data_IF_311044517308
#
_entry.id   IF_311044517308
#
_cell.length_a   1.000
_cell.length_b   1.000
_cell.length_c   1.000
_cell.angle_alpha   90.00
_cell.angle_beta   90.00
_cell.angle_gamma   90.00
#
_symmetry.space_group_name_H-M   'P 1'
#
loop_
_entity.id
_entity.type
_entity.pdbx_description
1 polymer ?
#
# COMPACT_ATOMS: atom_id res chain seq x y z
N UNK A 1 -10.40 31.12 -28.20
CA UNK A 1 -9.16 31.44 -27.19
C UNK A 1 -8.08 30.68 -27.78
N UNK A 2 -6.53 31.19 -27.68
CA UNK A 2 -5.02 30.24 -28.52
C UNK A 2 -5.01 30.33 -27.19
N UNK A 3 -4.43 28.84 -27.31
CA UNK A 3 -3.44 28.45 -26.12
C UNK A 3 -2.64 29.90 -25.41
N UNK A 4 -1.94 30.01 -26.20
CA UNK A 4 -0.97 31.22 -25.77
C UNK A 4 -2.09 32.11 -24.54
N UNK A 5 -3.00 32.64 -25.17
CA UNK A 5 -4.18 33.42 -24.75
C UNK A 5 -5.44 33.28 -23.40
N UNK A 6 -4.58 31.78 -23.62
CA UNK A 6 -5.16 31.00 -22.25
C UNK A 6 -3.99 30.55 -21.36
N UNK A 7 -3.03 30.87 -21.66
CA UNK A 7 -1.63 30.91 -20.53
C UNK A 7 -0.65 32.05 -20.07
N UNK A 8 -1.67 33.16 -20.63
CA UNK A 8 -1.11 34.70 -20.68
C UNK A 8 -2.25 35.48 -20.85
N UNK A 9 -3.52 35.56 -19.83
CA UNK A 9 -4.50 36.44 -19.93
C UNK A 9 -3.99 37.88 -20.16
N UNK A 10 -3.25 38.56 -19.60
CA UNK A 10 -2.45 40.16 -20.00
C UNK A 10 -2.20 40.62 -21.24
N UNK A 11 -2.33 39.03 -22.23
CA UNK A 11 -2.00 39.48 -23.96
C UNK A 11 -3.53 40.03 -24.62
N UNK A 12 -4.36 40.04 -23.84
CA UNK A 12 -6.00 39.99 -24.66
C UNK A 12 -6.54 41.75 -24.04
N UNK A 13 -6.04 42.45 -25.39
CA UNK A 13 -6.54 44.19 -25.69
C UNK A 13 -7.55 43.79 -26.36
N UNK A 14 -8.01 44.61 -26.23
CA UNK A 14 -9.89 45.07 -26.85
C UNK A 14 -10.23 44.15 -28.58
N UNK A 15 -8.88 44.39 -29.64
CA UNK A 15 -9.48 43.65 -30.68
C UNK A 15 -9.38 41.94 -30.69
N UNK A 16 -8.61 41.24 -29.51
CA UNK A 16 -9.15 40.07 -28.87
C UNK A 16 -9.99 39.44 -28.17
N UNK A 17 -10.19 40.29 -27.28
CA UNK A 17 -11.65 40.48 -26.32
C UNK A 17 -12.98 40.29 -27.06
N UNK A 18 -12.91 41.43 -28.39
CA UNK A 18 -13.91 40.86 -29.43
C UNK A 18 -14.07 40.19 -29.71
N UNK A 19 -12.95 39.25 -30.59
CA UNK A 19 -12.72 38.27 -31.09
C UNK A 19 -13.51 36.70 -30.09
N UNK A 20 -12.75 36.95 -28.98
CA UNK A 20 -13.23 36.11 -28.14
C UNK A 20 -14.69 36.39 -27.67
N UNK A 21 -15.74 37.68 -27.67
CA UNK A 21 -16.59 37.88 -27.05
C UNK A 21 -17.61 37.22 -28.37
N UNK A 22 -17.38 37.28 -29.48
CA UNK A 22 -18.33 36.76 -31.05
C UNK A 22 -18.20 35.57 -30.98
N UNK A 23 -16.84 35.16 -30.68
CA UNK A 23 -16.82 33.32 -30.71
C UNK A 23 -17.26 32.72 -29.21
N UNK A 24 -17.48 33.36 -28.58
CA UNK A 24 -18.32 32.88 -27.86
C UNK A 24 -20.00 33.22 -27.22
N UNK A 25 -20.23 34.04 -28.02
CA UNK A 25 -21.37 34.36 -27.93
C UNK A 25 -21.98 34.85 -27.35
N UNK A 26 -21.45 36.03 -26.17
CA UNK A 26 -21.21 36.70 -25.47
C UNK A 26 -20.92 38.21 -25.28
N UNK A 27 -20.85 39.03 -24.39
CA UNK A 27 -20.71 40.46 -24.72
C UNK A 27 -19.13 40.40 -24.35
N UNK A 28 -18.15 41.39 -24.69
CA UNK A 28 -16.52 42.26 -24.39
C UNK A 28 -17.18 42.90 -22.89
N UNK A 29 -17.88 42.72 -22.33
CA UNK A 29 -18.22 43.33 -21.03
C UNK A 29 -18.29 42.27 -20.24
N UNK A 30 -19.24 41.30 -20.15
CA UNK A 30 -18.72 39.74 -19.72
C UNK A 30 -16.94 39.02 -19.86
N UNK A 31 -16.47 39.36 -21.11
CA UNK A 31 -15.51 38.63 -21.27
C UNK A 31 -13.85 39.99 -19.22
N UNK A 32 -14.71 41.26 -20.20
CA UNK A 32 -13.79 42.21 -18.93
C UNK A 32 -14.10 41.47 -17.36
N UNK A 33 -15.44 41.10 -17.29
CA UNK A 33 -15.91 40.61 -16.09
C UNK A 33 -15.09 39.72 -15.60
N UNK A 34 -14.87 38.41 -16.62
CA UNK A 34 -14.12 36.94 -16.20
C UNK A 34 -12.69 37.09 -15.92
N UNK A 35 -12.06 37.78 -16.56
CA UNK A 35 -10.71 38.53 -16.92
C UNK A 35 -10.29 38.72 -15.42
N UNK A 36 -11.22 40.03 -14.79
CA UNK A 36 -10.73 40.67 -13.61
C UNK A 36 -10.96 39.90 -12.40
N UNK A 37 -11.78 39.14 -12.79
CA UNK A 37 -12.30 37.40 -11.40
C UNK A 37 -11.02 36.98 -11.11
N UNK A 38 -11.20 36.48 -12.46
CA UNK A 38 -9.42 35.46 -12.38
C UNK A 38 -8.30 35.98 -11.76
N UNK A 39 -7.89 37.72 -12.42
CA UNK A 39 -7.13 37.96 -11.80
C UNK A 39 -6.58 38.47 -10.59
N UNK A 40 -8.29 38.51 -10.04
CA UNK A 40 -8.35 38.28 -8.60
C UNK A 40 -7.68 37.35 -8.04
N UNK A 41 -8.35 36.16 -8.36
CA UNK A 41 -8.28 35.00 -7.60
C UNK A 41 -6.69 34.65 -7.97
N UNK A 42 -5.73 34.81 -9.00
CA UNK A 42 -4.61 34.81 -8.85
C UNK A 42 -3.93 35.68 -7.98
N UNK A 43 -4.48 36.62 -7.92
CA UNK A 43 -3.53 37.71 -6.33
C UNK A 43 -4.04 36.91 -5.24
N UNK A 44 -5.08 36.38 -4.72
CA UNK A 44 -5.36 35.30 -4.12
C UNK A 44 -4.50 34.34 -3.45
N UNK A 45 -4.23 34.03 -4.93
CA UNK A 45 -3.17 32.73 -4.66
C UNK A 45 -2.29 33.07 -4.93
N UNK A 46 -1.41 33.97 -5.00
CA UNK A 46 0.26 34.46 -5.07
C UNK A 46 0.23 34.88 -3.44
N UNK A 47 -0.57 35.32 -3.21
CA UNK A 47 -0.76 36.03 -1.65
C UNK A 47 -0.22 34.81 -0.65
N UNK A 48 -1.39 34.03 -0.90
CA UNK A 48 -1.20 32.37 -0.21
C UNK A 48 0.55 31.49 -0.53
N UNK A 49 0.76 31.88 -1.59
CA UNK A 49 1.90 31.11 -2.04
C UNK A 49 3.08 31.31 -1.65
N UNK A 50 2.99 32.98 -1.44
CA UNK A 50 4.44 33.64 -0.79
C UNK A 50 4.32 34.22 0.71
N UNK A 51 3.64 33.54 1.53
CA UNK A 51 4.13 34.02 2.87
C UNK A 51 3.51 33.12 3.65
N UNK A 52 2.09 32.67 3.73
CA UNK A 52 1.16 32.18 5.11
C UNK A 52 1.72 30.66 5.32
N UNK A 53 1.80 30.25 5.03
CA UNK A 53 2.54 28.85 5.20
C UNK A 53 3.99 28.56 5.87
N UNK A 54 4.70 29.92 5.00
CA UNK A 54 6.41 30.15 5.44
C UNK A 54 6.50 30.69 6.89
N UNK A 55 5.18 31.55 7.25
CA UNK A 55 5.21 32.19 8.42
C UNK A 55 4.79 31.71 9.39
N UNK A 56 3.83 31.02 9.21
CA UNK A 56 3.54 29.88 10.00
C UNK A 56 4.07 28.84 10.29
N UNK A 57 4.92 28.15 9.54
CA UNK A 57 6.05 27.08 10.08
C UNK A 57 7.69 27.53 10.41
N UNK A 58 7.81 29.30 10.88
CA UNK A 58 8.85 29.95 11.45
C UNK A 58 8.54 29.59 12.65
N UNK A 59 7.30 30.36 13.25
CA UNK A 59 6.72 30.51 14.08
C UNK A 59 6.63 28.83 15.30
N UNK A 60 6.08 27.84 14.47
CA UNK A 60 6.01 26.60 15.14
C UNK A 60 7.43 25.75 15.06
N UNK A 61 8.20 25.94 14.59
CA UNK A 61 9.93 25.92 14.30
C UNK A 61 10.27 26.82 15.67
N UNK A 62 9.90 27.98 16.16
CA UNK A 62 11.01 28.56 17.52
C UNK A 62 10.24 27.83 18.55
N UNK A 63 9.17 27.27 18.53
CA UNK A 63 8.61 26.44 19.30
C UNK A 63 9.00 25.19 20.21
N UNK A 64 10.31 24.35 19.45
CA UNK A 64 10.78 23.18 20.04
C UNK A 64 12.12 23.21 20.29
N UNK A 65 12.44 22.97 21.45
CA UNK A 65 13.77 22.67 21.78
C UNK A 65 14.31 21.29 21.97
N UNK A 66 15.21 21.36 21.36
CA UNK A 66 16.44 20.03 21.28
C UNK A 66 16.75 19.24 20.17
N UNK A 67 17.88 19.71 19.53
CA UNK A 67 18.95 18.88 18.69
C UNK A 67 19.24 17.81 18.36
N UNK A 68 19.22 16.98 17.67
CA UNK A 68 20.00 15.60 17.41
C UNK A 68 21.17 15.89 16.09
N UNK A 69 22.75 16.20 16.51
CA UNK A 69 23.32 15.82 15.59
C UNK A 69 23.90 14.92 15.11
N UNK A 70 23.81 14.97 13.95
CA UNK A 70 23.90 12.97 13.15
C UNK A 70 23.48 12.78 11.76
N UNK A 71 21.88 14.18 11.36
CA UNK A 71 21.66 13.87 10.01
C UNK A 71 21.77 14.98 9.17
N UNK A 72 22.55 14.65 7.95
CA UNK A 72 22.77 15.39 7.16
C UNK A 72 21.59 16.00 5.69
N UNK A 73 21.23 16.68 6.61
CA UNK A 73 19.48 17.71 6.12
C UNK A 73 19.65 17.64 4.81
N UNK A 74 19.45 16.57 3.88
CA UNK A 74 18.98 16.54 2.63
C UNK A 74 17.05 17.03 2.71
N UNK A 75 16.84 17.65 2.56
CA UNK A 75 15.82 18.09 2.68
C UNK A 75 14.43 17.57 2.89
N UNK A 76 13.76 17.15 4.14
CA UNK A 76 12.76 16.37 4.41
C UNK A 76 11.33 16.37 3.23
N UNK A 77 11.63 17.49 2.18
CA UNK A 77 10.78 17.15 0.78
C UNK A 77 10.89 16.91 -0.22
N UNK A 78 12.29 15.97 -0.36
CA UNK A 78 12.85 15.23 -0.86
C UNK A 78 12.13 13.98 -0.34
N UNK A 79 12.44 13.61 0.51
CA UNK A 79 11.93 12.22 1.00
C UNK A 79 10.34 12.26 1.07
N UNK A 80 9.50 12.91 1.07
CA UNK A 80 8.03 12.29 1.15
C UNK A 80 7.88 12.51 -0.52
N UNK A 81 8.54 13.12 -1.50
CA UNK A 81 8.49 12.91 -2.80
C UNK A 81 8.45 11.82 -3.23
N UNK A 82 9.52 10.75 -3.00
CA UNK A 82 10.00 9.47 -3.48
C UNK A 82 8.96 8.40 -2.64
N UNK A 83 8.54 8.79 -1.33
CA UNK A 83 7.50 8.00 -1.04
C UNK A 83 5.94 7.54 -2.39
N UNK A 84 5.50 9.33 -2.32
CA UNK A 84 4.53 9.29 -3.16
C UNK A 84 4.64 9.02 -4.63
N UNK A 85 5.81 8.70 -4.94
CA UNK A 85 6.33 8.52 -6.17
C UNK A 85 6.50 7.02 -6.43
N UNK A 86 6.82 6.27 -4.93
CA UNK A 86 7.09 5.17 -5.18
C UNK A 86 4.99 3.94 -5.32
N UNK A 87 3.99 5.07 -4.57
CA UNK A 87 3.01 4.87 -4.68
C UNK A 87 2.78 4.70 -6.17
N UNK A 88 2.66 6.11 -6.60
CA UNK A 88 2.65 6.29 -7.87
C UNK A 88 3.15 5.13 -8.99
N UNK A 89 4.28 4.61 -8.58
CA UNK A 89 4.67 3.72 -9.37
C UNK A 89 3.95 2.03 -9.14
N UNK A 90 3.66 2.31 -7.96
CA UNK A 90 3.19 0.66 -7.38
C UNK A 90 1.96 0.57 -8.00
N UNK A 91 1.15 1.83 -7.86
CA UNK A 91 -0.29 1.98 -8.33
C UNK A 91 -0.76 1.48 -9.94
N UNK A 92 0.42 1.96 -10.73
CA UNK A 92 0.93 2.19 -12.09
C UNK A 92 0.95 0.46 -12.68
N UNK A 93 2.07 -0.08 -11.35
CA UNK A 93 2.54 -1.43 -11.93
C UNK A 93 1.44 -2.20 -11.54
N UNK A 94 0.27 -2.10 -10.51
CA UNK A 94 -0.56 -3.07 -10.25
C UNK A 94 -1.85 -2.79 -11.21
N UNK A 95 -2.10 -1.96 -11.73
CA UNK A 95 -3.16 -1.86 -12.97
C UNK A 95 -2.54 -2.08 -14.29
N UNK A 96 -1.30 -2.57 -14.36
CA UNK A 96 -0.99 -3.17 -15.64
C UNK A 96 -1.74 -4.90 -15.69
N UNK A 97 -1.89 -4.82 -17.44
CA UNK A 97 -3.12 -6.17 -17.58
C UNK A 97 -2.33 -7.12 -16.79
N UNK A 98 -1.00 -7.77 -17.15
CA UNK A 98 -0.17 -8.87 -16.74
C UNK A 98 -0.03 -9.38 -15.03
N UNK A 99 -0.25 -8.45 -14.38
CA UNK A 99 0.13 -7.83 -13.12
C UNK A 99 -1.45 -7.85 -12.53
N UNK A 100 -2.20 -7.55 -13.23
CA UNK A 100 -3.65 -7.44 -12.29
C UNK A 100 -4.45 -8.65 -12.20
N UNK A 101 -4.27 -9.62 -13.07
CA UNK A 101 -4.35 -10.92 -13.35
C UNK A 101 -3.64 -11.89 -12.24
N UNK A 102 -2.20 -11.68 -12.48
CA UNK A 102 -1.55 -12.67 -11.24
C UNK A 102 -2.40 -11.90 -9.72
N UNK A 103 -3.19 -10.83 -9.43
CA UNK A 103 -3.77 -10.69 -8.09
C UNK A 103 -5.30 -11.11 -7.77
N UNK A 104 -5.44 -11.33 -9.28
CA UNK A 104 -7.49 -11.72 -9.24
C UNK A 104 -7.26 -13.31 -9.12
N UNK A 105 -6.72 -13.75 -10.08
CA UNK A 105 -6.38 -15.54 -10.10
C UNK A 105 -6.67 -16.21 -9.03
N UNK A 106 -5.77 -16.11 -7.72
CA UNK A 106 -5.85 -16.69 -6.29
C UNK A 106 -7.24 -17.09 -5.71
N UNK A 107 -7.51 -15.91 -6.11
CA UNK A 107 -9.21 -15.57 -5.53
C UNK A 107 -9.70 -15.99 -5.86
N UNK A 108 -10.03 -16.30 -7.53
CA UNK A 108 -11.09 -16.78 -8.06
C UNK A 108 -10.72 -18.45 -7.81
N UNK A 109 -9.42 -18.88 -7.87
CA UNK A 109 -9.13 -20.28 -7.51
C UNK A 109 -9.84 -20.82 -5.65
N UNK A 110 -9.60 -19.66 -5.36
CA UNK A 110 -10.08 -20.47 -3.82
C UNK A 110 -11.67 -20.17 -3.69
N UNK A 111 -12.59 -19.41 -4.82
CA UNK A 111 -13.75 -19.46 -4.54
C UNK A 111 -14.36 -20.87 -5.18
N UNK A 112 -13.67 -21.29 -6.30
CA UNK A 112 -14.08 -22.43 -7.26
C UNK A 112 -13.59 -23.33 -6.05
N UNK A 113 -12.45 -23.79 -5.36
CA UNK A 113 -11.80 -24.43 -4.70
C UNK A 113 -13.45 -24.92 -3.38
N UNK A 114 -13.96 -23.19 -3.08
CA UNK A 114 -14.79 -23.70 -1.65
C UNK A 114 -16.03 -23.73 -2.23
N UNK A 115 -16.57 -23.56 -3.71
CA UNK A 115 -17.99 -23.62 -4.19
C UNK A 115 -18.09 -25.68 -4.84
N UNK A 116 -16.81 -25.51 -5.00
CA UNK A 116 -16.84 -27.25 -4.94
C UNK A 116 -17.39 -27.76 -3.45
N UNK A 117 -16.34 -28.06 -2.76
CA UNK A 117 -16.43 -27.67 -1.24
C UNK A 117 -17.61 -27.55 -0.40
N UNK A 118 -18.24 -26.61 -0.83
CA UNK A 118 -19.57 -25.86 -0.48
C UNK A 118 -20.64 -27.01 -1.08
N UNK A 119 -19.93 -27.56 -2.40
CA UNK A 119 -21.51 -28.17 -3.11
C UNK A 119 -21.81 -29.42 -3.11
N UNK A 120 -20.49 -30.30 -2.24
CA UNK A 120 -20.19 -32.02 -1.74
C UNK A 120 -20.54 -31.95 -0.80
N UNK A 121 -20.24 -30.92 0.28
CA UNK A 121 -20.05 -30.92 2.05
C UNK A 121 -21.28 -30.30 2.42
N UNK A 122 -22.01 -29.71 1.43
CA UNK A 122 -23.26 -28.89 1.99
C UNK A 122 -24.01 -29.94 3.06
N UNK A 123 -24.87 -30.87 2.28
CA UNK A 123 -25.65 -32.06 3.39
C UNK A 123 -24.65 -32.66 4.29
N UNK A 124 -23.71 -33.44 4.42
CA UNK A 124 -23.40 -34.03 5.47
C UNK A 124 -22.89 -32.62 6.35
N UNK A 125 -22.54 -31.57 6.21
CA UNK A 125 -22.07 -30.55 7.41
C UNK A 125 -23.12 -30.05 8.15
N UNK A 126 -24.04 -29.62 7.60
CA UNK A 126 -25.44 -29.36 7.76
C UNK A 126 -26.05 -30.41 8.48
N UNK A 127 -26.36 -31.45 8.33
CA UNK A 127 -26.85 -32.39 8.92
C UNK A 127 -26.23 -33.05 10.51
N UNK A 128 -24.83 -33.14 10.09
CA UNK A 128 -23.79 -33.05 11.17
C UNK A 128 -24.38 -31.92 11.97
N UNK A 129 -24.20 -30.43 12.34
CA UNK A 129 -24.70 -29.09 12.38
C UNK A 129 -25.99 -29.61 13.32
N UNK A 130 -26.71 -30.01 12.72
CA UNK A 130 -28.23 -29.95 13.14
C UNK A 130 -28.69 -31.04 14.11
N UNK A 131 -27.46 -32.31 14.05
CA UNK A 131 -27.42 -33.44 14.89
C UNK A 131 -26.84 -32.39 16.01
N UNK A 132 -25.53 -31.82 16.16
CA UNK A 132 -24.90 -31.66 16.90
C UNK A 132 -25.81 -30.30 18.08
N UNK A 133 -26.52 -29.37 17.04
CA UNK A 133 -27.26 -28.86 18.25
C UNK A 133 -28.38 -29.64 18.53
N UNK A 134 -29.27 -30.65 17.79
CA UNK A 134 -30.34 -31.58 18.95
C UNK A 134 -29.77 -31.93 20.06
N UNK A 135 -28.54 -32.33 19.89
CA UNK A 135 -27.99 -33.27 21.07
C UNK A 135 -27.86 -32.20 22.46
N UNK A 136 -27.73 -30.76 22.14
CA UNK A 136 -28.02 -30.13 23.27
C UNK A 136 -29.25 -30.43 24.12
N UNK A 137 -28.92 -30.45 25.64
CA UNK A 137 -30.16 -30.48 26.60
C UNK A 137 -30.98 -29.59 26.48
N UNK A 138 -31.00 -28.60 26.82
CA UNK A 138 -31.72 -27.11 26.40
C UNK A 138 -32.26 -26.75 24.90
N UNK A 139 -32.03 -27.57 24.11
CA UNK A 139 -32.31 -26.99 22.31
C UNK A 139 -33.26 -28.79 22.05
N UNK A 140 -32.68 -29.65 22.41
CA UNK A 140 -33.46 -30.84 21.92
C UNK A 140 -34.81 -30.97 22.34
N UNK A 141 -35.00 -30.71 23.63
CA UNK A 141 -36.40 -30.50 24.08
C UNK A 141 -37.46 -29.55 23.20
N UNK A 142 -36.77 -28.43 22.92
CA UNK A 142 -37.55 -27.60 22.03
C UNK A 142 -37.59 -28.17 20.51
N UNK A 143 -36.69 -28.66 20.17
CA UNK A 143 -36.89 -29.11 18.86
C UNK A 143 -37.83 -30.31 18.73
N UNK A 144 -37.73 -31.09 19.97
CA UNK A 144 -38.92 -32.00 19.62
C UNK A 144 -40.21 -32.14 20.13
N UNK A 145 -40.34 -30.56 20.12
CA UNK A 145 -41.74 -30.03 20.70
C UNK A 145 -42.42 -29.48 19.69
N UNK A 146 -41.87 -29.17 18.05
CA UNK A 146 -42.57 -28.25 17.40
C UNK A 146 -41.74 -28.50 15.95
N UNK A 147 -42.49 -29.12 15.17
CA UNK A 147 -41.91 -29.58 13.69
C UNK A 147 -41.56 -27.67 13.16
N UNK A 148 -41.82 -27.12 13.55
CA UNK A 148 -42.02 -25.88 12.73
C UNK A 148 -40.61 -25.09 13.71
N UNK A 149 -40.84 -25.02 14.28
CA UNK A 149 -39.34 -24.46 15.30
C UNK A 149 -37.88 -25.73 15.14
N UNK A 150 -37.89 -26.82 14.13
CA UNK A 150 -37.14 -27.64 14.26
C UNK A 150 -36.69 -27.05 12.46
N UNK A 151 -37.85 -27.26 11.61
CA UNK A 151 -37.75 -26.31 10.32
C UNK A 151 -36.74 -25.17 10.49
N UNK A 152 -36.90 -24.16 11.32
CA UNK A 152 -36.63 -23.02 11.43
C UNK A 152 -35.13 -23.04 11.92
N UNK A 153 -34.62 -23.96 12.85
CA UNK A 153 -33.62 -24.12 13.31
C UNK A 153 -32.44 -25.13 11.88
N UNK A 154 -33.45 -25.57 11.11
CA UNK A 154 -32.67 -26.25 9.84
C UNK A 154 -31.77 -24.77 8.87
N UNK A 155 -32.84 -23.96 8.70
CA UNK A 155 -32.46 -23.04 7.54
C UNK A 155 -31.71 -22.09 8.65
N UNK A 156 -32.01 -21.71 9.95
CA UNK A 156 -30.47 -21.02 10.51
C UNK A 156 -28.92 -21.65 10.36
N UNK A 157 -29.25 -23.07 10.54
CA UNK A 157 -27.86 -23.84 10.00
C UNK A 157 -27.33 -23.48 9.12
N UNK A 158 -28.09 -23.89 7.96
CA UNK A 158 -28.04 -23.67 6.53
C UNK A 158 -27.67 -22.10 6.18
N UNK A 159 -28.15 -20.92 6.75
CA UNK A 159 -27.87 -19.83 6.67
C UNK A 159 -26.40 -19.37 7.08
N UNK A 160 -26.24 -19.96 7.97
CA UNK A 160 -24.71 -19.84 9.31
C UNK A 160 -24.02 -21.08 8.51
N UNK A 161 -24.08 -21.77 7.63
CA UNK A 161 -23.04 -22.73 7.14
C UNK A 161 -22.49 -21.84 6.03
N UNK A 162 -23.70 -21.46 4.95
CA UNK A 162 -23.12 -20.09 4.14
C UNK A 162 -22.34 -19.21 4.12
N UNK A 163 -22.78 -18.52 5.48
CA UNK A 163 -21.81 -17.58 5.46
C UNK A 163 -20.57 -17.58 6.19
N UNK A 164 -20.28 -19.05 6.60
CA UNK A 164 -19.00 -19.57 7.22
C UNK A 164 -18.27 -19.75 6.17
N UNK A 165 -18.69 -20.25 4.90
CA UNK A 165 -17.73 -20.48 3.59
C UNK A 165 -17.00 -18.82 3.07
N UNK A 166 -17.45 -17.98 3.14
CA UNK A 166 -17.05 -16.92 3.24
C UNK A 166 -15.86 -15.96 3.65
N UNK A 167 -15.66 -15.76 5.24
CA UNK A 167 -14.30 -15.96 5.68
C UNK A 167 -13.49 -16.90 5.10
N UNK A 168 -14.04 -18.20 5.24
CA UNK A 168 -12.86 -19.26 4.68
C UNK A 168 -12.45 -19.19 2.97
N UNK A 169 -13.15 -18.55 2.30
CA UNK A 169 -12.78 -18.50 0.85
C UNK A 169 -12.04 -17.12 1.18
N UNK A 170 -12.39 -16.31 1.81
CA UNK A 170 -11.07 -15.17 2.08
C UNK A 170 -9.85 -15.21 2.42
N UNK A 171 -10.07 -16.06 3.70
CA UNK A 171 -8.80 -16.72 4.16
C UNK A 171 -7.73 -17.50 3.40
N UNK A 172 -8.42 -18.49 2.68
CA UNK A 172 -7.71 -19.21 1.58
C UNK A 172 -7.30 -18.15 0.58
N UNK A 173 -8.04 -17.19 0.01
CA UNK A 173 -7.47 -16.57 -0.98
C UNK A 173 -6.67 -15.32 -0.64
N UNK A 174 -6.52 -15.12 0.33
CA UNK A 174 -5.69 -14.06 1.25
C UNK A 174 -4.50 -15.02 1.07
N UNK A 175 -4.13 -16.40 1.65
CA UNK A 175 -3.05 -17.22 1.39
C UNK A 175 -2.31 -17.49 0.31
N UNK A 176 -3.54 -17.64 -0.64
CA UNK A 176 -2.44 -18.12 -1.77
C UNK A 176 -1.93 -16.73 -2.73
N UNK A 177 -2.78 -15.44 -2.15
CA UNK A 177 -2.27 -13.98 -2.86
C UNK A 177 -0.65 -13.65 -1.77
N UNK A 178 -0.80 -14.04 -0.74
CA UNK A 178 0.35 -13.72 -0.10
C UNK A 178 1.53 -14.65 -0.40
N UNK A 179 1.50 -15.70 -0.59
CA UNK A 179 2.18 -16.96 -0.90
C UNK A 179 2.64 -17.23 -2.17
N UNK A 180 1.56 -16.77 -3.30
CA UNK A 180 1.95 -16.92 -4.74
C UNK A 180 1.66 -16.13 -5.29
N UNK A 181 0.99 -14.59 -5.44
CA UNK A 181 0.65 -14.07 -6.31
C UNK A 181 2.05 -12.79 -5.90
N UNK A 182 1.67 -12.23 -4.95
CA UNK A 182 3.03 -11.07 -4.11
C UNK A 182 4.23 -11.49 -4.98
N UNK A 183 4.88 -13.20 -4.08
CA UNK A 183 6.22 -13.02 -4.72
C UNK A 183 6.64 -12.99 -6.52
N UNK A 184 5.38 -13.35 -7.19
CA UNK A 184 6.00 -13.01 -8.64
C UNK A 184 4.95 -12.23 -8.97
N UNK A 185 4.58 -10.91 -8.58
CA UNK A 185 4.56 -9.50 -8.69
C UNK A 185 5.65 -8.84 -8.64
N UNK A 186 6.15 -9.15 -7.23
CA UNK A 186 7.89 -8.20 -6.80
C UNK A 186 8.79 -9.10 -7.99
N UNK A 187 8.60 -10.04 -7.97
CA UNK A 187 9.77 -10.31 -8.84
C UNK A 187 9.57 -10.12 -10.38
N UNK A 188 8.52 -10.04 -11.15
CA UNK A 188 8.20 -9.19 -12.17
C UNK A 188 8.65 -7.82 -12.26
N UNK A 189 8.23 -7.41 -11.14
CA UNK A 189 8.36 -5.38 -11.40
C UNK A 189 10.11 -5.54 -11.37
N UNK A 190 10.53 -6.60 -10.73
CA UNK A 190 12.29 -6.20 -10.56
C UNK A 190 12.98 -6.48 -11.83
N UNK A 191 12.34 -7.29 -12.14
CA UNK A 191 12.78 -7.83 -13.82
C UNK A 191 12.59 -6.34 -14.78
N UNK A 192 11.38 -6.19 -14.95
CA UNK A 192 11.02 -5.23 -15.97
C UNK A 192 11.42 -4.00 -15.51
N UNK A 193 11.17 -3.29 -14.70
CA UNK A 193 11.55 -2.07 -14.13
C UNK A 193 12.79 -1.77 -13.60
N UNK A 194 13.40 -2.53 -13.10
CA UNK A 194 14.74 -2.36 -12.15
C UNK A 194 15.46 -3.50 -13.10
N UNK A 195 16.17 -4.07 -14.39
CA UNK A 195 16.58 -4.64 -15.29
C UNK A 195 17.98 -4.36 -15.12
N UNK A 196 18.42 -2.87 -14.88
CA UNK A 196 19.28 -1.84 -14.75
C UNK A 196 20.38 -2.87 -13.90
N UNK A 197 19.36 -3.19 -12.82
CA UNK A 197 20.39 -3.70 -11.08
C UNK A 197 20.87 -4.34 -11.10
N UNK A 198 22.11 -4.97 -10.90
CA UNK A 198 22.81 -5.83 -10.81
C UNK A 198 22.23 -6.81 -9.39
N UNK A 199 22.04 -8.01 -9.80
CA UNK A 199 21.92 -9.21 -8.61
C UNK A 199 23.05 -9.51 -7.67
N UNK A 200 23.55 -8.63 -7.07
CA UNK A 200 24.35 -9.35 -5.84
C UNK A 200 24.24 -10.34 -4.60
N UNK A 201 22.49 -11.11 -4.79
CA UNK A 201 21.92 -11.72 -4.24
C UNK A 201 22.60 -12.26 -2.83
N UNK A 202 22.66 -11.00 -1.63
CA UNK A 202 23.39 -10.50 -0.62
C UNK A 202 21.86 -11.22 0.14
N UNK A 203 21.01 -11.47 0.12
CA UNK A 203 19.93 -12.25 1.19
C UNK A 203 19.54 -13.81 0.28
N UNK A 204 18.97 -13.91 1.31
CA UNK A 204 18.32 -15.43 1.34
C UNK A 204 16.59 -15.81 1.59
N UNK A 205 16.18 -17.23 0.47
CA UNK A 205 15.25 -16.92 0.74
C UNK A 205 14.32 -17.73 2.05
N UNK A 206 15.79 -18.32 2.78
CA UNK A 206 15.41 -18.88 4.48
C UNK A 206 15.31 -18.08 4.93
N UNK A 207 16.70 -16.90 4.83
CA UNK A 207 16.67 -15.42 5.65
C UNK A 207 15.56 -15.21 5.48
N UNK A 208 14.31 -14.68 3.92
CA UNK A 208 13.14 -13.74 4.24
C UNK A 208 11.93 -14.54 4.85
N UNK A 209 11.97 -15.89 5.13
CA UNK A 209 11.07 -16.55 5.58
C UNK A 209 11.46 -16.62 7.15
N UNK A 210 12.58 -16.76 7.76
CA UNK A 210 12.96 -16.52 9.00
C UNK A 210 12.50 -15.08 9.38
N UNK A 211 12.81 -14.35 8.71
CA UNK A 211 12.74 -12.38 9.13
C UNK A 211 11.45 -12.12 9.11
N UNK A 212 10.29 -13.03 8.71
CA UNK A 212 9.46 -12.74 8.32
C UNK A 212 8.14 -13.40 9.64
N UNK A 213 8.79 -14.60 9.78
CA UNK A 213 8.15 -15.06 11.01
C UNK A 213 8.56 -14.63 12.56
N UNK A 214 10.01 -14.08 12.65
CA UNK A 214 10.28 -13.61 13.63
C UNK A 214 9.32 -12.18 13.75
N UNK A 215 9.30 -11.33 12.31
CA UNK A 215 8.44 -10.48 12.33
C UNK A 215 6.80 -10.50 12.53
N UNK A 216 6.46 -11.26 12.24
CA UNK A 216 4.65 -11.64 13.09
C UNK A 216 4.85 -12.41 14.63
N UNK A 217 5.70 -13.11 15.12
CA UNK A 217 5.94 -13.04 16.20
C UNK A 217 6.22 -11.75 17.21
N UNK A 218 7.19 -11.21 16.98
CA UNK A 218 7.33 -9.96 17.73
C UNK A 218 5.78 -9.05 17.38
N UNK A 219 5.47 -9.20 16.09
CA UNK A 219 3.93 -8.57 16.39
C UNK A 219 2.70 -8.56 16.95
N UNK A 220 2.69 -10.16 16.92
CA UNK A 220 2.22 -10.63 18.09
C UNK A 220 2.22 -10.22 19.30
N UNK A 221 3.43 -10.37 20.01
CA UNK A 221 3.46 -9.85 21.05
C UNK A 221 3.92 -8.47 21.65
N UNK A 222 3.92 -7.52 20.16
CA UNK A 222 3.50 -6.24 20.88
C UNK A 222 2.01 -5.54 20.33
N UNK A 223 1.06 -6.64 19.68
CA UNK A 223 -0.27 -6.30 19.94
C UNK A 223 -0.86 -6.99 21.01
N UNK A 224 -0.64 -7.29 21.97
CA UNK A 224 -0.80 -8.10 22.96
C UNK A 224 -0.37 -6.96 23.88
N UNK A 225 1.14 -6.90 24.11
CA UNK A 225 1.37 -5.46 24.94
C UNK A 225 0.91 -4.50 24.92
N UNK A 226 -0.12 -4.21 24.01
CA UNK A 226 -0.60 -2.76 23.18
C UNK A 226 -1.99 -2.89 24.10
N UNK A 227 -2.90 -3.85 24.18
CA UNK A 227 -4.12 -3.86 24.55
C UNK A 227 -4.52 -3.21 25.38
N UNK A 228 -3.68 -2.73 26.83
CA UNK A 228 -4.02 -1.80 27.78
C UNK A 228 -4.29 -0.28 27.37
N UNK A 229 -3.99 0.03 26.36
CA UNK A 229 -3.46 1.40 25.12
C UNK A 229 -4.64 1.55 24.18
N UNK A 230 -5.14 0.21 24.12
CA UNK A 230 -6.68 0.70 23.38
C UNK A 230 -7.86 1.34 24.21
N UNK A 231 -7.64 1.52 25.41
CA UNK A 231 -9.16 1.89 26.14
C UNK A 231 -8.88 3.39 25.96
N UNK A 232 -7.65 4.46 25.27
CA UNK A 232 -7.93 5.79 24.65
C UNK A 232 -8.35 5.73 23.67
N UNK A 233 -9.11 6.52 23.43
CA UNK A 233 -10.27 6.60 22.05
C UNK A 233 -9.20 6.90 21.11
N UNK A 234 -8.78 6.64 20.05
CA UNK A 234 -8.51 7.07 18.84
C UNK A 234 -6.41 5.94 18.62
N UNK A 235 -5.90 5.30 20.25
CA UNK A 235 -5.19 5.11 20.39
C UNK A 235 -4.94 3.52 19.22
N UNK A 236 -6.11 2.87 19.14
CA UNK A 236 -5.98 1.43 18.25
C UNK A 236 -6.00 2.17 17.05
N UNK A 237 -6.43 2.85 16.18
CA UNK A 237 -5.67 3.55 15.01
C UNK A 237 -4.35 3.50 14.75
N UNK A 238 -3.84 4.83 16.01
CA UNK A 238 -2.65 4.53 15.15
C UNK A 238 -1.53 3.24 15.75
N UNK A 239 -1.70 2.92 17.10
CA UNK A 239 -0.86 1.92 17.33
C UNK A 239 -1.00 0.37 16.04
N UNK A 240 -2.29 0.03 15.68
CA UNK A 240 -2.12 -0.95 14.43
C UNK A 240 -1.69 -0.47 13.14
N UNK A 241 -2.24 1.15 12.62
CA UNK A 241 -1.34 1.39 12.05
C UNK A 241 0.48 1.69 11.74
N UNK A 242 0.78 1.76 13.12
CA UNK A 242 1.64 1.43 13.65
C UNK A 242 2.47 0.68 13.40
N UNK A 243 2.14 -0.86 14.02
CA UNK A 243 2.71 -1.83 14.12
C UNK A 243 2.46 -2.37 12.56
N UNK A 244 1.33 -2.19 11.89
CA UNK A 244 1.12 -3.17 10.89
C UNK A 244 2.32 -2.14 9.86
N UNK A 245 2.43 -1.33 9.46
CA UNK A 245 3.93 -0.08 9.35
C UNK A 245 5.30 -0.85 9.56
N UNK A 246 5.02 -1.54 10.66
CA UNK A 246 6.99 -1.67 11.20
C UNK A 246 6.59 -3.60 10.55
N UNK A 247 5.42 -4.11 10.57
CA UNK A 247 5.40 -5.57 10.25
C UNK A 247 6.04 -5.42 8.51
N UNK A 248 5.51 -4.78 7.80
CA UNK A 248 5.41 -4.57 6.49
C UNK A 248 6.95 -3.95 6.33
N UNK A 249 7.13 -3.23 7.11
CA UNK A 249 8.71 -2.53 7.18
C UNK A 249 9.79 -3.54 6.89
N UNK A 250 9.53 -4.11 7.64
CA UNK A 250 10.84 -5.68 7.88
C UNK A 250 10.27 -6.35 7.07
N UNK A 251 9.39 -7.19 6.74
CA UNK A 251 8.92 -7.89 5.79
C UNK A 251 9.59 -7.76 4.44
N UNK A 252 8.54 -6.99 3.81
CA UNK A 252 8.94 -6.44 2.47
C UNK A 252 10.57 -5.42 2.01
N UNK A 253 10.77 -4.78 3.45
CA UNK A 253 12.31 -3.95 3.27
C UNK A 253 13.03 -5.42 2.81
N UNK A 254 12.99 -6.36 3.39
CA UNK A 254 14.05 -7.57 3.22
C UNK A 254 13.90 -8.19 1.80
N UNK A 255 12.92 -8.16 1.94
CA UNK A 255 12.21 -8.92 0.08
C UNK A 255 12.26 -8.39 -0.68
N UNK A 256 12.37 -6.75 -0.77
CA UNK A 256 12.54 -6.18 -2.07
C UNK A 256 14.22 -6.00 -2.25
N UNK A 257 15.52 -6.55 -1.38
CA UNK A 257 16.58 -5.86 -1.63
C UNK A 257 17.42 -7.37 -1.82
N UNK A 258 16.75 -8.18 -0.89
CA UNK A 258 17.22 -9.76 -0.84
C UNK A 258 18.42 -10.55 -2.16
N UNK A 259 17.31 -10.22 -3.22
CA UNK A 259 18.42 -10.57 -4.60
C UNK A 259 19.04 -9.75 -5.64
N UNK A 260 18.89 -8.28 -5.09
CA UNK A 260 19.56 -7.26 -5.60
C UNK A 260 20.92 -6.79 -4.83
N UNK A 261 20.60 -6.25 -3.50
CA UNK A 261 21.52 -5.71 -2.56
C UNK A 261 22.48 -6.58 -2.09
N UNK A 262 24.10 -6.68 -2.32
CA UNK A 262 25.06 -7.60 -1.45
C UNK A 262 24.19 -7.02 0.22
N UNK A 263 25.24 -8.02 1.21
CA UNK A 263 24.88 -8.69 2.46
C UNK A 263 25.31 -6.79 3.07
N UNK A 264 26.15 -6.05 2.95
CA UNK A 264 26.67 -5.07 3.46
C UNK A 264 25.57 -3.82 2.65
N UNK A 265 25.09 -3.39 1.65
CA UNK A 265 24.30 -2.92 1.55
C UNK A 265 23.29 -2.98 1.41
N UNK A 266 22.55 -4.52 1.94
CA UNK A 266 21.11 -4.85 2.52
C UNK A 266 21.04 -4.12 4.27
N UNK A 267 22.32 -4.29 4.43
CA UNK A 267 22.04 -3.71 6.39
C UNK A 267 22.27 -2.48 5.98
N UNK A 268 23.07 -1.68 5.33
CA UNK A 268 23.14 -0.21 5.45
C UNK A 268 22.02 0.63 5.01
N UNK A 269 21.45 -0.29 3.78
CA UNK A 269 19.97 0.91 3.37
C UNK A 269 18.89 0.45 4.57
N UNK A 270 18.38 -0.78 4.92
CA UNK A 270 17.29 -1.33 5.75
C UNK A 270 17.37 -0.12 6.81
N UNK A 271 19.02 0.54 7.48
CA UNK A 271 19.29 0.59 8.99
C UNK A 271 19.13 2.53 8.50
N UNK A 272 19.65 2.72 7.99
CA UNK A 272 19.72 4.19 7.07
C UNK A 272 18.31 4.94 6.88
N UNK A 273 17.25 3.49 6.13
CA UNK A 273 15.94 4.58 5.60
C UNK A 273 14.76 3.85 6.53
N UNK A 274 15.00 3.34 7.95
CA UNK A 274 13.74 2.90 8.80
C UNK A 274 13.28 3.86 8.80
N UNK A 275 13.15 5.04 8.82
CA UNK A 275 12.45 5.88 9.19
C UNK A 275 10.74 5.89 8.31
N UNK A 276 11.80 6.39 7.22
CA UNK A 276 11.17 6.14 5.66
C UNK A 276 10.08 5.10 5.34
N UNK A 277 11.09 3.88 5.60
CA UNK A 277 10.28 2.50 5.20
C UNK A 277 8.93 2.73 6.19
N UNK A 278 9.36 3.20 7.75
CA UNK A 278 8.03 3.06 8.13
C UNK A 278 6.64 3.95 8.09
N UNK A 279 7.17 5.29 7.54
CA UNK A 279 6.05 5.91 6.76
C UNK A 279 5.39 5.63 5.79
N UNK A 280 6.18 4.47 5.04
CA UNK A 280 5.87 4.08 3.61
C UNK A 280 4.80 2.89 4.47
N UNK A 281 5.38 2.18 5.09
CA UNK A 281 4.65 1.25 5.32
C UNK A 281 3.06 1.33 6.51
N UNK A 282 3.12 2.73 7.09
CA UNK A 282 2.17 3.41 7.37
C UNK A 282 1.13 3.84 6.38
N UNK A 283 1.52 4.58 5.28
CA UNK A 283 1.09 4.92 4.45
C UNK A 283 0.48 3.61 4.00
N UNK A 284 0.96 2.62 3.47
CA UNK A 284 0.83 1.26 3.03
C UNK A 284 -0.64 0.65 3.97
N UNK A 285 -0.20 0.41 5.55
CA UNK A 285 -1.40 -0.04 6.40
C UNK A 285 -2.93 0.88 6.61
N UNK A 286 -2.74 1.99 6.12
CA UNK A 286 -4.20 2.89 6.05
C UNK A 286 -5.41 2.73 4.83
N UNK A 287 -4.38 1.66 4.09
CA UNK A 287 -4.89 1.51 2.71
C UNK A 287 -5.85 0.16 3.36
N UNK A 288 -5.93 -0.68 4.13
CA UNK A 288 -6.30 -1.52 4.50
C UNK A 288 -7.65 -1.37 5.20
N UNK A 289 -8.18 -0.16 5.26
CA UNK A 289 -8.85 -0.03 6.14
C UNK A 289 -10.03 0.93 5.46
N UNK A 290 -9.66 0.68 4.08
CA UNK A 290 -10.30 1.54 3.16
C UNK A 290 -11.32 -0.03 2.55
N UNK A 291 -12.65 -0.11 2.73
CA UNK A 291 -12.93 -0.74 2.19
C UNK A 291 -12.95 -1.47 0.87
N UNK A 292 -13.19 -2.10 0.12
CA UNK A 292 -12.91 -2.75 -1.29
C UNK A 292 -10.83 -2.39 -2.14
N UNK A 293 -10.15 -1.36 -1.81
CA UNK A 293 -9.04 -1.04 -1.40
C UNK A 293 -8.12 -2.14 -0.39
N UNK A 294 -8.63 -2.47 0.58
CA UNK A 294 -7.93 -3.57 1.28
C UNK A 294 -7.55 -5.02 0.88
N UNK A 295 -8.49 -5.23 0.01
CA UNK A 295 -8.57 -6.40 -0.97
C UNK A 295 -7.57 -6.22 -1.72
N UNK A 296 -6.01 -5.38 -2.30
CA UNK A 296 -5.37 -5.15 -2.77
C UNK A 296 -4.06 -4.36 -2.45
N UNK A 297 -3.93 -4.12 -0.84
CA UNK A 297 -3.49 -3.09 0.21
C UNK A 297 -1.94 -3.99 0.16
N UNK A 298 -2.37 -5.43 0.38
CA UNK A 298 -0.98 -6.33 0.99
C UNK A 298 -0.03 -6.35 -0.66
N UNK A 299 -0.92 -6.13 -1.44
CA UNK A 299 -0.14 -6.27 -3.17
C UNK A 299 0.28 -5.16 -3.27
N UNK A 300 -0.37 -3.70 -3.25
CA UNK A 300 0.12 -2.49 -3.25
C UNK A 300 1.42 -1.93 -2.54
N UNK A 301 1.43 -2.66 -1.29
CA UNK A 301 2.38 -2.83 0.04
C UNK A 301 3.72 -3.27 -0.96
N UNK A 302 3.18 -4.29 -0.94
CA UNK A 302 5.25 -5.08 -1.40
C UNK A 302 5.50 -4.03 -2.53
N UNK A 303 5.04 -3.78 -3.75
CA UNK A 303 5.00 -2.95 -4.57
C UNK A 303 5.74 -1.83 -4.39
N UNK A 304 5.12 -1.28 -3.67
CA UNK A 304 5.24 0.13 -3.00
C UNK A 304 6.76 -0.17 -2.25
N UNK A 305 7.10 -1.13 -1.50
CA UNK A 305 8.22 -1.31 -1.00
C UNK A 305 9.73 -1.55 -2.00
N UNK A 306 9.18 -2.18 -2.70
CA UNK A 306 10.00 -2.78 -4.14
C UNK A 306 10.47 -1.57 -4.94
N UNK A 307 9.54 -1.02 -5.37
CA UNK A 307 9.62 0.52 -5.99
C UNK A 307 10.24 1.61 -5.31
N UNK A 308 10.11 1.76 -3.82
CA UNK A 308 10.88 2.35 -3.23
C UNK A 308 12.61 1.67 -2.56
N UNK A 309 12.50 1.06 -2.52
CA UNK A 309 13.91 0.32 -2.05
C UNK A 309 14.88 0.03 -3.08
N UNK A 310 14.50 -0.37 -4.29
CA UNK A 310 15.09 -0.70 -5.33
C UNK A 310 15.80 0.79 -6.12
N UNK A 311 15.00 1.97 -6.22
CA UNK A 311 14.72 2.75 -6.46
C UNK A 311 15.92 3.49 -5.41
N UNK A 312 15.93 3.37 -4.36
CA UNK A 312 17.29 3.67 -3.33
C UNK A 312 17.82 3.20 -3.80
N UNK A 313 18.77 1.75 -3.71
CA UNK A 313 19.27 0.80 -3.82
C UNK A 313 20.24 1.87 -5.40
N UNK A 314 19.49 2.05 -6.09
CA UNK A 314 19.78 2.55 -7.76
C UNK A 314 20.76 4.01 -7.56
N UNK A 315 19.84 4.82 -6.71
CA UNK A 315 20.50 5.89 -6.48
C UNK A 315 21.85 5.66 -5.66
N UNK A 316 21.90 5.22 -4.63
CA UNK A 316 23.02 4.76 -3.99
C UNK A 316 24.48 3.96 -4.53
N UNK A 317 23.96 3.21 -5.73
CA UNK A 317 25.32 2.70 -6.44
C UNK A 317 25.89 3.99 -7.48
N UNK A 318 24.43 4.31 -7.99
CA UNK A 318 25.57 5.62 -8.88
C UNK A 318 25.97 6.91 -8.13
N UNK A 319 25.94 7.07 -6.65
CA UNK A 319 26.41 7.89 -6.29
C UNK A 319 28.02 7.20 -5.60
N UNK A 320 28.12 6.25 -5.81
CA UNK A 320 29.25 5.82 -5.45
C UNK A 320 29.89 4.90 -6.33
N UNK A 321 29.66 5.27 -7.45
CA UNK A 321 30.51 5.14 -8.67
C UNK A 321 30.24 3.80 -9.09
N UNK A 322 29.49 3.21 -8.53
CA UNK A 322 29.08 1.67 -9.57
C UNK A 322 28.65 1.57 -10.26
N UNK A 323 29.44 1.26 -11.69
CA UNK A 323 28.63 1.44 -12.69
C UNK A 323 27.50 0.08 -12.42
N UNK A 324 26.50 0.34 -13.18
CA UNK A 324 25.30 -0.46 -12.80
C UNK A 324 25.26 -2.19 -13.35
N UNK A 325 26.48 -1.99 -13.79
CA UNK A 325 26.71 -3.80 -14.29
C UNK A 325 28.15 -3.84 -13.88
N UNK A 326 28.92 -3.09 -12.70
CA UNK A 326 30.16 -3.59 -12.41
C UNK A 326 30.66 -5.04 -11.51
N UNK A 327 30.80 -5.90 -11.95
CA UNK A 327 31.14 -7.08 -10.98
C UNK A 327 31.97 -6.85 -9.63
N UNK A 328 32.02 -6.87 -8.26
CA UNK A 328 32.73 -6.39 -7.14
C UNK A 328 33.98 -6.33 -7.55
N UNK A 329 34.96 -5.34 -7.07
CA UNK A 329 36.21 -5.02 -7.05
C UNK A 329 36.77 -5.64 -5.57
N UNK A 330 37.44 -7.44 -6.30
CA UNK A 330 37.69 -8.64 -6.01
C UNK A 330 37.10 -10.19 -6.41
N UNK A 331 35.77 -9.83 -6.70
CA UNK A 331 35.86 -11.20 -7.11
C UNK A 331 36.81 -11.70 -8.45
N UNK A 332 37.50 -12.73 -8.16
CA UNK A 332 38.77 -13.61 -8.54
C UNK A 332 37.96 -14.11 -10.01
N UNK A 333 38.11 -13.83 -11.29
CA UNK A 333 37.46 -14.17 -12.38
C UNK A 333 38.19 -15.42 -12.61
N UNK A 334 39.11 -16.05 -11.93
CA UNK A 334 39.46 -17.48 -11.93
C UNK A 334 38.96 -18.39 -11.56
N UNK A 335 37.74 -17.94 -10.87
CA UNK A 335 36.79 -19.32 -10.18
C UNK A 335 35.81 -19.54 -10.89
N UNK A 336 35.54 -19.12 -12.35
CA UNK A 336 34.71 -19.28 -12.59
C UNK A 336 35.04 -20.29 -14.09
N UNK A 337 35.70 -21.13 -14.05
CA UNK A 337 36.48 -22.09 -14.99
C UNK A 337 35.69 -23.61 -14.63
#
# INVERSE_FOLDING_TARGET
MTPLERAKPEILKASRKRRIAAGAGVTVQEVNRLLNQFEQTQKVMKQFSKGGMSKMMRAMKGMMPGGLPGMRAEGGGGRMKDILVAFGRAGRSLGRRDMFWHLLWPGLLAVVIWAGVAFYAWTPVTEWLYAAVSGWSFVGGWLSASETTAAIVLVLIQIATALLVVPLVYVTAAMLVATVALPLMLERVARTDYADLEQRRGGSNLGSAMNSIVAGVLFLLALVLSLPLWLIPGAGLLISVTLTGWLNQRAFGYDALMYHADKGELQRLRDAWRPQMLLLGGGTALLAYVPVINLVAPAFAGLAFVHYMLETLRRHRIQHGITVLDAEPGADLRKLR
#
